data_IF_899622284706
#
_entry.id   IF_899622284706
#
_cell.length_a   1.000
_cell.length_b   1.000
_cell.length_c   1.000
_cell.angle_alpha   90.00
_cell.angle_beta   90.00
_cell.angle_gamma   90.00
#
_symmetry.space_group_name_H-M   'P 1'
#
loop_
_entity.id
_entity.type
_entity.pdbx_description
1 polymer ?
#
# COMPACT_ATOMS: atom_id res chain seq x y z
N UNK A 1 -17.15 7.69 -32.87
CA UNK A 1 -16.66 7.15 -31.93
C UNK A 1 -15.78 7.87 -30.94
N UNK A 2 -16.59 8.42 -29.54
CA UNK A 2 -15.77 9.10 -28.49
C UNK A 2 -14.27 8.72 -28.07
N UNK A 3 -13.12 9.31 -28.74
CA UNK A 3 -12.24 9.55 -28.01
C UNK A 3 -12.08 9.58 -26.68
N UNK A 4 -11.54 8.52 -26.04
CA UNK A 4 -11.25 8.50 -24.74
C UNK A 4 -9.85 9.42 -24.73
N UNK A 5 -9.78 10.47 -24.13
CA UNK A 5 -8.93 10.82 -23.83
C UNK A 5 -8.44 10.65 -22.45
N UNK A 6 -8.17 9.41 -21.73
CA UNK A 6 -7.41 9.67 -20.31
C UNK A 6 -6.32 10.40 -20.26
N UNK A 7 -6.52 11.24 -19.09
CA UNK A 7 -5.46 11.90 -18.10
C UNK A 7 -5.01 10.76 -17.09
N UNK A 8 -4.44 9.77 -17.84
CA UNK A 8 -3.82 8.50 -16.70
C UNK A 8 -2.64 8.88 -16.02
N UNK A 9 -2.81 9.61 -14.78
CA UNK A 9 -1.37 9.97 -13.80
C UNK A 9 -0.72 8.76 -13.65
N UNK A 10 0.78 8.70 -15.11
CA UNK A 10 1.80 7.72 -14.61
C UNK A 10 1.86 7.74 -13.42
N UNK A 11 1.98 6.54 -12.46
CA UNK A 11 2.40 5.73 -11.12
C UNK A 11 3.91 5.66 -11.74
N UNK A 12 4.77 6.24 -11.27
CA UNK A 12 6.08 5.10 -11.29
C UNK A 12 6.24 4.52 -10.06
N UNK A 13 6.49 3.24 -10.22
CA UNK A 13 6.84 2.02 -8.63
C UNK A 13 8.04 1.60 -9.00
N UNK A 14 8.95 1.07 -7.93
CA UNK A 14 10.11 0.20 -8.40
C UNK A 14 9.91 -0.65 -8.36
N UNK A 15 10.99 -1.37 -9.17
CA UNK A 15 10.67 -2.75 -9.47
C UNK A 15 10.72 -3.61 -8.87
N UNK A 16 11.85 -3.38 -7.88
CA UNK A 16 12.79 -4.41 -6.84
C UNK A 16 11.29 -4.20 -5.41
N UNK A 17 11.10 -3.10 -5.50
CA UNK A 17 9.84 -3.31 -4.24
C UNK A 17 8.82 -4.30 -4.76
N UNK A 18 8.19 -3.99 -6.59
CA UNK A 18 7.05 -5.01 -6.70
C UNK A 18 7.47 -6.88 -6.74
N UNK A 19 9.12 -6.75 -6.69
CA UNK A 19 9.48 -8.02 -6.88
C UNK A 19 9.22 -8.53 -5.10
N UNK A 20 9.83 -8.00 -4.40
CA UNK A 20 9.61 -8.10 -2.63
C UNK A 20 8.33 -8.28 -2.50
N UNK A 21 7.90 -7.81 -2.64
CA UNK A 21 5.74 -7.79 -2.32
C UNK A 21 5.83 -9.18 -2.81
N UNK A 22 6.06 -9.45 -4.44
CA UNK A 22 5.47 -10.74 -4.77
C UNK A 22 6.03 -12.34 -4.34
N UNK A 23 7.38 -12.01 -4.11
CA UNK A 23 7.81 -13.25 -3.20
C UNK A 23 7.52 -13.28 -1.48
N UNK A 24 6.75 -12.31 -1.32
CA UNK A 24 6.82 -12.39 0.34
C UNK A 24 5.62 -13.07 0.08
N UNK A 25 5.59 -14.72 0.42
CA UNK A 25 4.86 -15.94 1.03
C UNK A 25 3.71 -15.27 2.20
N UNK A 26 4.37 -14.82 2.80
CA UNK A 26 2.98 -14.35 4.13
C UNK A 26 1.91 -13.25 3.75
N UNK A 27 2.03 -12.18 2.30
CA UNK A 27 0.92 -11.74 1.69
C UNK A 27 -0.16 -12.53 0.97
N UNK A 28 -1.57 -12.27 1.98
CA UNK A 28 -2.59 -13.17 0.77
C UNK A 28 -2.81 -12.02 -0.61
N UNK A 29 -4.26 -13.18 -0.95
CA UNK A 29 -4.26 -11.90 -2.00
C UNK A 29 -5.30 -10.63 -1.93
N UNK A 30 -5.81 -10.88 -0.82
CA UNK A 30 -6.58 -9.36 0.00
C UNK A 30 -5.27 -8.55 0.39
N UNK A 31 -4.44 -8.73 0.76
CA UNK A 31 -3.16 -7.66 1.08
C UNK A 31 -2.98 -7.12 -0.44
N UNK A 32 -2.63 -7.95 -1.24
CA UNK A 32 -2.09 -7.95 -2.54
C UNK A 32 -3.07 -6.80 -2.92
N UNK A 33 -4.56 -7.11 -3.06
CA UNK A 33 -5.55 -5.95 -3.56
C UNK A 33 -5.38 -4.79 -3.10
N UNK A 34 -5.09 -4.88 -1.44
CA UNK A 34 -5.01 -3.28 -0.68
C UNK A 34 -3.74 -2.62 -1.27
N UNK A 35 -2.59 -3.87 -1.45
CA UNK A 35 -1.56 -2.78 -2.04
C UNK A 35 -1.65 -2.18 -3.08
N UNK A 36 -2.32 -3.18 -4.00
CA UNK A 36 -2.63 -2.17 -5.22
C UNK A 36 -3.54 -1.05 -5.48
N UNK A 37 -3.94 -1.16 -4.70
CA UNK A 37 -5.47 -0.05 -4.34
C UNK A 37 -4.10 1.49 -3.08
N UNK A 38 -3.44 1.28 -2.48
CA UNK A 38 -2.68 1.94 -1.82
C UNK A 38 -1.73 2.49 -2.60
N UNK A 39 -1.23 1.94 -3.66
CA UNK A 39 -0.01 2.32 -4.47
C UNK A 39 -0.38 3.47 -5.13
N UNK A 40 -1.90 3.83 -5.06
CA UNK A 40 -2.47 4.80 -6.17
C UNK A 40 -2.38 5.81 -5.55
N UNK A 41 -3.05 5.60 -3.81
CA UNK A 41 -3.14 6.89 -3.19
C UNK A 41 -1.86 7.02 -2.08
N UNK A 42 -0.73 6.54 -2.28
CA UNK A 42 0.41 6.65 -1.13
C UNK A 42 1.44 6.69 -1.92
N UNK A 43 2.49 7.25 -1.20
CA UNK A 43 3.87 7.63 -1.33
C UNK A 43 4.85 6.91 0.02
N UNK A 44 6.25 6.91 -0.28
CA UNK A 44 7.08 6.71 0.72
C UNK A 44 7.57 8.04 1.39
N UNK A 45 7.07 9.37 1.47
CA UNK A 45 7.43 10.31 2.04
C UNK A 45 6.14 11.21 2.55
N UNK A 46 5.06 10.85 2.26
CA UNK A 46 4.24 11.60 3.23
C UNK A 46 2.87 10.91 3.45
N UNK A 47 2.75 11.23 4.71
CA UNK A 47 1.29 10.48 5.40
C UNK A 47 0.18 10.90 4.97
N UNK A 48 -0.55 10.38 4.09
CA UNK A 48 -2.17 10.46 3.52
C UNK A 48 -3.49 9.78 4.17
N UNK A 49 -4.06 10.48 5.16
CA UNK A 49 -5.28 9.64 5.46
C UNK A 49 -6.19 8.91 4.34
N UNK A 50 -6.14 7.78 4.41
CA UNK A 50 -6.89 6.77 4.00
C UNK A 50 -8.17 6.27 4.72
N UNK A 51 -9.02 6.13 4.95
CA UNK A 51 -10.02 5.62 6.22
C UNK A 51 -10.16 4.37 5.23
N UNK A 52 -10.61 3.05 6.20
CA UNK A 52 -11.25 1.93 5.97
C UNK A 52 -12.18 1.70 5.21
N UNK A 53 -13.29 3.11 5.61
CA UNK A 53 -14.21 2.74 4.93
C UNK A 53 -14.21 2.37 3.42
N UNK A 54 -13.38 3.60 3.06
CA UNK A 54 -13.40 3.64 1.47
C UNK A 54 -12.63 2.85 0.80
N UNK A 55 -11.70 2.26 1.29
CA UNK A 55 -11.18 0.73 1.09
C UNK A 55 -12.27 -0.09 0.67
N UNK A 56 -12.96 -0.51 1.66
CA UNK A 56 -14.22 -1.22 2.01
C UNK A 56 -15.10 -1.33 0.25
N UNK A 57 -15.61 -0.06 0.32
CA UNK A 57 -16.04 0.26 -1.13
C UNK A 57 -15.43 0.05 -2.31
N UNK A 58 -14.73 0.67 -2.35
CA UNK A 58 -13.70 0.74 -3.63
C UNK A 58 -13.19 -1.05 -4.14
N UNK A 59 -13.00 -1.58 -2.94
CA UNK A 59 -12.57 -3.10 -2.89
C UNK A 59 -13.84 -3.69 -2.88
N UNK A 60 -14.61 -3.52 -2.62
CA UNK A 60 -15.99 -4.39 -2.48
C UNK A 60 -15.32 -5.80 -1.08
N UNK A 61 -14.76 -5.26 -0.30
CA UNK A 61 -14.57 -5.72 1.40
C UNK A 61 -15.25 -5.31 1.74
N UNK A 62 -15.68 -6.57 3.15
CA UNK A 62 -15.62 -6.63 5.00
C UNK A 62 -14.68 -5.57 5.12
N UNK A 63 -15.57 -5.39 6.29
CA UNK A 63 -14.23 -4.49 7.14
C UNK A 63 -13.83 -5.06 7.90
N UNK A 64 -14.29 -6.38 8.43
CA UNK A 64 -13.14 -7.17 9.28
C UNK A 64 -11.72 -7.65 7.70
N UNK A 65 -11.73 -7.73 6.85
CA UNK A 65 -10.83 -8.42 5.92
C UNK A 65 -9.99 -7.09 5.83
N UNK A 66 -10.74 -5.59 5.57
CA UNK A 66 -9.68 -4.57 5.42
C UNK A 66 -8.50 -4.58 6.54
N UNK A 67 -9.61 -4.29 7.74
CA UNK A 67 -8.83 -4.20 8.80
C UNK A 67 -7.60 -5.46 9.31
N UNK A 68 -7.81 -6.30 9.14
CA UNK A 68 -7.16 -7.70 9.09
C UNK A 68 -5.28 -6.99 8.14
N UNK A 69 -5.76 -7.03 6.59
CA UNK A 69 -5.23 -6.63 5.57
C UNK A 69 -4.19 -5.30 5.86
N UNK A 70 -4.53 -4.30 6.51
CA UNK A 70 -4.30 -3.37 7.17
C UNK A 70 -3.15 -3.52 8.32
N UNK A 71 -3.51 -4.65 9.60
CA UNK A 71 -2.88 -4.48 10.35
C UNK A 71 -1.67 -5.70 9.93
N UNK A 72 -1.73 -6.61 9.05
CA UNK A 72 -1.21 -7.64 8.38
C UNK A 72 0.44 -6.66 7.39
N UNK A 73 0.00 -5.61 7.10
CA UNK A 73 0.57 -4.63 6.06
C UNK A 73 1.44 -3.86 7.14
N UNK A 74 1.44 -3.95 8.46
CA UNK A 74 1.75 -2.72 9.22
C UNK A 74 2.90 -3.50 10.22
N UNK A 75 2.46 -4.82 10.83
CA UNK A 75 3.25 -5.96 10.97
C UNK A 75 4.45 -6.46 10.05
N UNK A 76 4.11 -6.53 9.13
CA UNK A 76 5.20 -6.71 7.78
C UNK A 76 6.26 -5.44 7.65
N UNK A 77 5.65 -4.36 7.87
CA UNK A 77 6.88 -3.16 7.79
C UNK A 77 6.68 -2.55 6.01
N UNK A 78 5.74 -2.76 5.72
CA UNK A 78 5.15 -2.77 4.65
C UNK A 78 4.74 -1.44 4.55
N UNK A 79 3.52 -0.93 5.71
CA UNK A 79 2.98 0.50 5.92
C UNK A 79 3.18 0.70 7.19
N UNK A 80 3.55 1.73 6.99
CA UNK A 80 4.22 2.77 8.12
C UNK A 80 2.42 3.74 8.45
N UNK A 81 2.29 3.44 10.35
CA UNK A 81 1.19 4.44 10.49
C UNK A 81 1.52 5.81 11.11
N UNK A 82 1.11 7.16 11.04
CA UNK A 82 1.46 8.04 11.08
C UNK A 82 0.53 9.29 11.63
N UNK A 83 0.88 10.07 12.76
CA UNK A 83 -0.08 11.44 13.09
C UNK A 83 0.39 12.82 12.01
N UNK A 84 -0.05 12.92 11.24
CA UNK A 84 0.35 14.45 11.33
C UNK A 84 -1.05 15.86 11.90
N UNK A 85 -0.74 16.97 11.93
CA UNK A 85 -1.58 18.31 12.38
C UNK A 85 -3.02 18.03 11.58
N UNK A 86 -3.29 17.60 10.59
CA UNK A 86 -4.66 17.47 10.14
C UNK A 86 -5.45 16.04 9.93
N UNK A 87 -4.46 15.01 10.73
CA UNK A 87 -5.30 13.92 11.31
C UNK A 87 -4.48 13.27 12.48
N UNK A 88 -5.36 12.39 13.21
CA UNK A 88 -4.91 11.37 13.69
C UNK A 88 -4.68 10.56 13.52
N UNK A 89 -4.89 9.98 11.99
CA UNK A 89 -3.81 8.03 11.17
C UNK A 89 -3.71 8.49 10.10
N UNK A 90 -2.63 8.77 9.31
CA UNK A 90 -2.19 8.55 7.86
C UNK A 90 -1.79 6.82 7.91
N UNK A 91 -1.45 7.13 6.56
CA UNK A 91 -0.48 5.79 6.26
C UNK A 91 0.32 6.54 5.23
N UNK A 92 1.56 5.60 5.04
CA UNK A 92 2.30 5.85 3.93
C UNK A 92 3.09 4.54 3.60
N UNK A 93 3.91 4.07 2.32
CA UNK A 93 4.59 2.57 2.49
C UNK A 93 6.23 3.24 3.11
N UNK A 94 6.46 2.03 3.83
CA UNK A 94 7.72 2.08 4.72
C UNK A 94 8.86 1.63 2.77
N UNK A 95 9.74 2.60 2.14
CA UNK A 95 10.30 2.13 1.50
C UNK A 95 11.42 1.25 2.75
N UNK A 96 11.83 0.06 2.00
CA UNK A 96 12.54 -1.10 2.66
C UNK A 96 13.94 -1.01 2.18
N UNK A 97 14.90 -0.33 2.52
CA UNK A 97 15.84 -0.16 2.21
C UNK A 97 17.04 -1.76 2.39
N UNK A 98 16.25 -2.49 2.94
CA UNK A 98 16.69 -3.67 3.33
C UNK A 98 16.27 -5.03 3.06
N UNK A 99 16.44 -5.79 1.80
CA UNK A 99 17.35 -7.39 2.06
C UNK A 99 18.41 -7.53 1.11
N UNK A 100 18.73 -6.63 0.55
CA UNK A 100 20.23 -7.14 0.25
C UNK A 100 21.25 -7.00 1.24
N UNK A 101 21.01 -6.51 2.27
CA UNK A 101 22.41 -6.06 2.86
C UNK A 101 22.18 -7.45 3.71
N UNK A 102 20.90 -8.37 4.17
CA UNK A 102 21.17 -9.53 4.69
C UNK A 102 21.55 -10.61 3.62
N UNK A 103 21.84 -11.04 2.89
CA UNK A 103 22.11 -12.19 2.18
C UNK A 103 24.28 -11.54 1.93
N UNK A 104 24.68 -10.66 2.67
CA UNK A 104 26.18 -10.51 2.58
C UNK A 104 26.68 -10.98 3.92
N UNK A 105 26.36 -11.99 4.30
CA UNK A 105 27.08 -12.46 5.49
C UNK A 105 26.54 -14.12 5.55
#
# INVERSE_FOLDING_TARGET
>A
MAKIEQKTRTVKINKSFLLELAEDDRLNKKDFRLILYLLTELDDVEFVRITQKQVCVDLFLEKSVVSKSFASLISLGILEEGVTENFEKGYRFRWLPRLIDQIRR
#
